data_IF_702675446066
#
_entry.id   IF_702675446066
#
_cell.length_a   1.000
_cell.length_b   1.000
_cell.length_c   1.000
_cell.angle_alpha   90.00
_cell.angle_beta   90.00
_cell.angle_gamma   90.00
#
_symmetry.space_group_name_H-M   'P 1'
#
loop_
_entity.id
_entity.type
_entity.pdbx_description
1 polymer ?
#
# COMPACT_ATOMS: atom_id res chain seq x y z
N UNK A 1 -0.51 1.56 -31.63
CA UNK A 1 0.09 0.39 -30.20
C UNK A 1 0.71 1.17 -29.51
N UNK A 2 0.63 2.15 -28.61
CA UNK A 2 0.71 2.87 -27.58
C UNK A 2 2.10 1.95 -26.25
N UNK A 3 3.32 1.75 -26.55
CA UNK A 3 3.59 1.08 -25.50
C UNK A 3 3.68 2.44 -24.26
N UNK A 4 3.14 1.64 -23.29
CA UNK A 4 3.58 2.55 -22.35
C UNK A 4 4.91 1.84 -21.58
N UNK A 5 6.26 2.95 -21.74
CA UNK A 5 7.00 2.53 -20.80
C UNK A 5 7.08 2.84 -19.72
N UNK A 6 5.90 2.29 -18.87
CA UNK A 6 5.82 2.48 -17.31
C UNK A 6 6.88 1.68 -16.68
N UNK A 7 7.92 2.89 -15.99
CA UNK A 7 8.87 1.61 -15.03
C UNK A 7 8.24 1.00 -13.99
N UNK A 8 8.22 -0.04 -14.59
CA UNK A 8 8.01 -1.27 -13.19
C UNK A 8 8.42 -0.66 -11.47
N UNK A 9 7.33 -0.46 -10.54
CA UNK A 9 7.74 0.18 -9.34
C UNK A 9 8.12 -0.81 -8.48
N UNK A 10 9.19 -1.05 -8.04
CA UNK A 10 10.05 -1.77 -7.34
C UNK A 10 10.01 -2.00 -5.99
N UNK A 11 10.18 -2.73 -5.01
CA UNK A 11 10.58 -2.70 -3.48
C UNK A 11 11.66 -1.81 -3.36
N UNK A 12 12.45 -1.55 -3.99
CA UNK A 12 13.86 -0.66 -3.95
C UNK A 12 12.95 0.75 -4.11
N UNK A 13 12.32 1.02 -4.90
CA UNK A 13 11.17 2.25 -5.23
C UNK A 13 10.64 2.23 -4.10
N UNK A 14 9.61 1.31 -3.39
CA UNK A 14 8.85 1.16 -2.33
C UNK A 14 9.87 2.31 -1.41
N UNK A 15 10.88 1.10 -0.68
CA UNK A 15 11.65 2.15 0.30
C UNK A 15 12.51 3.21 0.28
N UNK A 16 12.83 3.46 -1.18
CA UNK A 16 13.20 4.91 -1.52
C UNK A 16 12.08 6.04 -1.65
N UNK A 17 11.14 5.32 -1.41
CA UNK A 17 9.52 6.57 -1.66
C UNK A 17 9.10 6.67 0.04
N UNK A 18 9.90 5.95 1.20
CA UNK A 18 9.45 6.21 2.93
C UNK A 18 9.99 7.78 2.72
N UNK A 19 9.08 8.01 4.18
CA UNK A 19 10.22 9.28 4.62
C UNK A 19 11.37 8.90 5.74
N UNK A 20 12.12 9.20 5.86
CA UNK A 20 12.97 9.49 6.93
C UNK A 20 12.97 9.13 8.32
N UNK A 21 11.92 9.39 8.59
CA UNK A 21 10.70 9.15 9.97
C UNK A 21 9.55 8.51 9.79
N UNK A 22 9.33 7.56 9.81
CA UNK A 22 7.31 7.10 9.81
C UNK A 22 7.45 6.34 11.51
N UNK A 23 6.19 6.45 11.71
CA UNK A 23 5.35 5.73 12.19
C UNK A 23 5.43 4.07 12.36
N UNK A 24 5.65 3.50 13.11
CA UNK A 24 6.03 2.24 13.21
C UNK A 24 6.06 1.51 15.02
N UNK A 25 5.94 -0.03 14.93
CA UNK A 25 5.13 -0.42 16.41
C UNK A 25 5.46 -2.16 15.88
N UNK A 26 6.04 -3.18 16.94
CA UNK A 26 5.81 -4.60 17.35
C UNK A 26 4.66 -4.94 17.40
N UNK A 27 4.32 -4.37 18.79
CA UNK A 27 3.03 -4.20 18.65
C UNK A 27 2.02 -3.13 19.54
N UNK A 28 0.55 -3.36 18.89
CA UNK A 28 -0.29 -2.29 18.62
C UNK A 28 -0.20 -1.93 20.29
N UNK A 29 -0.10 -2.63 21.63
CA UNK A 29 -0.37 -2.52 22.33
C UNK A 29 0.24 -1.04 23.68
N UNK A 30 1.96 -1.21 23.01
CA UNK A 30 2.83 -0.51 23.56
C UNK A 30 2.45 1.14 22.62
N UNK A 31 1.74 1.05 21.98
CA UNK A 31 1.23 1.92 20.74
C UNK A 31 2.45 2.27 19.59
N UNK A 32 2.49 3.62 19.15
CA UNK A 32 2.74 3.67 17.55
C UNK A 32 3.54 4.98 17.83
N UNK A 33 4.81 4.86 17.33
CA UNK A 33 6.01 5.60 17.70
C UNK A 33 6.63 5.94 16.26
N UNK A 34 7.19 7.54 16.08
CA UNK A 34 7.74 7.60 14.76
C UNK A 34 9.45 7.23 15.18
N UNK A 35 9.53 6.37 14.07
CA UNK A 35 11.09 6.12 14.35
C UNK A 35 12.01 6.05 13.35
N UNK A 36 13.40 6.08 13.03
CA UNK A 36 14.18 6.39 12.50
C UNK A 36 13.81 5.29 11.14
N UNK A 37 14.13 5.62 9.88
CA UNK A 37 13.28 4.76 8.61
C UNK A 37 14.25 3.21 8.78
N UNK A 38 15.31 3.25 9.15
CA UNK A 38 16.62 1.84 9.17
C UNK A 38 16.05 1.59 10.53
N UNK A 39 15.63 1.64 11.33
CA UNK A 39 14.55 0.97 12.63
C UNK A 39 13.25 0.89 12.50
N UNK A 40 12.05 1.49 11.74
CA UNK A 40 11.22 1.28 11.50
C UNK A 40 10.78 0.27 10.46
N UNK A 41 11.85 -0.19 9.70
CA UNK A 41 11.69 -1.64 8.80
C UNK A 41 12.09 -2.28 9.32
N UNK A 42 12.44 -2.88 10.08
CA UNK A 42 12.30 -3.81 11.46
C UNK A 42 11.70 -4.39 11.96
N UNK A 43 10.40 -3.35 12.02
CA UNK A 43 9.29 -3.60 13.03
C UNK A 43 8.57 -4.49 12.15
N UNK A 44 7.26 -5.31 12.86
CA UNK A 44 6.56 -5.53 12.37
C UNK A 44 5.37 -4.73 11.38
N UNK A 45 5.16 -3.80 12.41
CA UNK A 45 4.13 -2.41 11.41
C UNK A 45 4.37 -1.69 11.13
N UNK A 46 4.41 -1.16 9.73
CA UNK A 46 5.02 0.30 9.13
C UNK A 46 3.85 0.93 8.54
N UNK A 47 3.51 2.57 8.97
CA UNK A 47 3.15 3.27 8.46
C UNK A 47 3.84 3.99 7.55
N UNK A 48 3.65 3.89 6.10
CA UNK A 48 4.57 4.34 4.74
C UNK A 48 3.44 5.60 4.01
N UNK A 49 2.04 5.35 4.20
CA UNK A 49 1.42 6.31 3.81
C UNK A 49 1.16 7.66 4.99
N UNK A 50 1.63 8.88 4.58
CA UNK A 50 1.76 10.15 5.88
C UNK A 50 0.70 11.43 5.50
N UNK A 51 1.38 12.45 5.08
CA UNK A 51 -0.01 13.20 5.10
C UNK A 51 0.61 13.14 3.39
N UNK A 52 1.05 12.09 2.64
CA UNK A 52 0.41 11.64 0.94
C UNK A 52 0.14 10.06 0.80
N UNK A 53 -0.93 9.92 0.68
CA UNK A 53 -0.97 8.80 0.14
C UNK A 53 -0.32 8.57 -1.19
N UNK A 54 0.42 7.53 -0.99
CA UNK A 54 1.77 7.31 -2.40
C UNK A 54 1.47 5.70 -2.69
N UNK A 55 0.85 5.18 -1.65
CA UNK A 55 0.17 3.92 -1.98
C UNK A 55 -1.29 3.53 -1.64
N UNK A 56 -1.94 2.73 -2.81
CA UNK A 56 -3.35 2.28 -2.32
C UNK A 56 -2.96 0.25 -1.74
N UNK A 57 -3.42 0.36 -0.71
CA UNK A 57 -2.97 -0.92 -0.05
C UNK A 57 -4.66 -1.88 -0.19
N UNK A 58 -4.70 -2.74 -0.30
CA UNK A 58 -5.66 -3.76 -0.15
C UNK A 58 -5.25 -5.43 0.71
N UNK A 59 -6.27 -5.36 1.79
CA UNK A 59 -5.97 -5.94 3.14
C UNK A 59 -6.74 -7.93 2.51
N UNK A 60 -6.32 -8.32 2.50
CA UNK A 60 -6.70 -10.15 2.06
C UNK A 60 -6.72 -10.55 2.90
N UNK A 61 -7.47 -11.02 3.61
CA UNK A 61 -8.07 -12.24 4.38
C UNK A 61 -8.19 -13.71 4.18
N UNK A 62 -8.40 -13.60 3.10
CA UNK A 62 -8.55 -15.37 2.73
C UNK A 62 -7.19 -16.01 2.67
N UNK A 63 -6.91 -16.92 2.66
CA UNK A 63 -6.07 -17.78 2.74
C UNK A 63 -5.66 -17.87 1.40
N UNK A 64 -4.32 -18.28 0.65
CA UNK A 64 -3.75 -18.28 -0.66
C UNK A 64 -4.26 -17.31 -1.63
N UNK A 65 -5.19 -16.39 -1.20
CA UNK A 65 -4.80 -14.98 -1.97
C UNK A 65 -4.47 -14.02 -2.98
N UNK A 66 -2.94 -14.64 -2.76
CA UNK A 66 -1.39 -14.02 -3.46
C UNK A 66 -2.12 -13.70 -5.18
N UNK A 67 -2.80 -14.33 -5.91
CA UNK A 67 -3.13 -14.41 -7.25
C UNK A 67 -4.76 -14.09 -7.57
N UNK A 68 -5.24 -13.56 -6.53
CA UNK A 68 -6.59 -13.68 -7.01
C UNK A 68 -7.17 -12.06 -7.79
N UNK A 69 -6.26 -11.21 -7.67
CA UNK A 69 -6.17 -10.27 -8.88
C UNK A 69 -6.26 -10.24 -10.17
N UNK A 70 -5.39 -11.70 -10.68
CA UNK A 70 -5.89 -12.65 -11.87
C UNK A 70 -6.98 -12.80 -12.49
N UNK A 71 -7.79 -13.73 -11.20
CA UNK A 71 -9.02 -14.26 -11.71
C UNK A 71 -9.76 -13.36 -11.65
N UNK A 72 -9.82 -12.16 -11.07
CA UNK A 72 -10.99 -10.85 -11.08
C UNK A 72 -10.64 -9.76 -12.05
N UNK A 73 -9.51 -10.20 -12.75
CA UNK A 73 -9.23 -9.20 -13.83
C UNK A 73 -9.10 -7.98 -13.10
N UNK A 74 -8.37 -7.42 -12.23
CA UNK A 74 -7.70 -6.90 -11.78
C UNK A 74 -6.18 -6.66 -12.29
N UNK A 75 -5.53 -5.27 -12.01
CA UNK A 75 -4.04 -4.97 -12.76
C UNK A 75 -3.27 -5.85 -11.58
N UNK A 76 -2.06 -6.16 -12.36
CA UNK A 76 -0.94 -6.90 -11.32
C UNK A 76 -0.64 -5.64 -10.54
N UNK A 77 -0.64 -6.22 -9.02
CA UNK A 77 -0.18 -5.16 -7.63
C UNK A 77 0.78 -5.42 -7.74
N UNK A 78 1.81 -3.75 -7.47
CA UNK A 78 3.64 -3.80 -7.91
C UNK A 78 4.04 -4.59 -6.59
N UNK A 79 3.25 -4.66 -5.35
CA UNK A 79 3.81 -5.51 -4.40
C UNK A 79 3.18 -6.09 -3.96
N UNK A 80 3.23 -7.09 -3.61
CA UNK A 80 2.45 -8.39 -2.66
C UNK A 80 2.78 -9.08 -1.08
N UNK A 81 2.97 -8.85 -0.50
CA UNK A 81 3.38 -9.07 1.04
C UNK A 81 2.38 -10.15 1.36
N UNK A 82 2.86 -11.45 1.92
CA UNK A 82 2.18 -12.32 2.10
C UNK A 82 2.76 -13.02 3.43
N UNK A 83 1.42 -12.75 4.08
CA UNK A 83 1.83 -13.35 5.40
C UNK A 83 2.07 -15.44 5.76
N UNK A 84 3.36 -15.63 5.77
CA UNK A 84 3.46 -16.90 6.07
C UNK A 84 2.82 -18.38 7.13
N UNK A 85 2.52 -17.89 8.20
CA UNK A 85 1.73 -18.66 8.52
C UNK A 85 -0.03 -18.66 8.21
N UNK A 86 -0.48 -17.90 7.72
CA UNK A 86 -1.90 -18.14 7.32
C UNK A 86 -2.26 -17.83 6.12
N UNK A 87 -1.55 -17.08 5.01
CA UNK A 87 -1.24 -17.62 3.78
C UNK A 87 -2.03 -15.83 3.57
N UNK A 88 -2.84 -15.18 4.27
CA UNK A 88 -3.22 -13.76 4.00
C UNK A 88 -2.57 -12.76 3.49
N UNK A 89 -2.48 -12.01 2.69
CA UNK A 89 -1.94 -11.15 1.91
C UNK A 89 -2.52 -9.45 1.51
N UNK A 90 -1.03 -8.87 1.56
CA UNK A 90 -1.58 -6.84 1.28
C UNK A 90 -1.03 -7.56 -0.68
N UNK A 91 -1.98 -6.47 -1.04
CA UNK A 91 -1.86 -5.67 -2.34
C UNK A 91 -1.22 -4.22 -2.09
N UNK A 92 -0.18 -4.22 -2.97
CA UNK A 92 -0.21 -2.99 -2.47
C UNK A 92 0.03 -1.98 -3.95
N UNK A 93 -0.40 -1.18 -4.32
CA UNK A 93 -0.39 -0.20 -6.07
C UNK A 93 0.36 1.19 -5.62
N UNK A 94 1.22 1.67 -6.13
CA UNK A 94 2.01 2.54 -6.35
C UNK A 94 1.09 3.53 -7.16
N UNK A 95 0.91 4.61 -6.24
CA UNK A 95 0.03 6.17 -7.29
C UNK A 95 1.79 6.39 -8.02
N UNK A 96 1.23 6.78 -9.24
CA UNK A 96 2.01 7.99 -10.15
C UNK A 96 2.01 8.70 -9.72
N UNK A 97 1.14 9.48 -9.19
CA UNK A 97 0.99 10.99 -8.40
C UNK A 97 0.33 10.78 -7.10
N UNK A 98 1.43 10.73 -5.68
CA UNK A 98 0.86 11.09 -4.81
C UNK A 98 -0.06 11.96 -4.43
N UNK A 99 -1.25 11.89 -3.80
CA UNK A 99 -2.51 12.35 -3.04
C UNK A 99 -2.17 13.16 -1.92
N UNK A 100 -2.49 14.24 -1.67
CA UNK A 100 -2.32 15.00 -0.21
C UNK A 100 -3.31 14.93 0.65
N UNK A 101 -3.44 14.05 1.82
CA UNK A 101 -4.32 13.77 2.43
C UNK A 101 -3.96 14.70 4.18
N UNK A 102 -3.67 16.00 3.71
CA UNK A 102 -4.06 16.73 5.25
C UNK A 102 -5.19 17.05 5.27
N UNK A 103 -5.36 17.40 6.08
CA UNK A 103 -6.93 18.24 6.58
C UNK A 103 -7.51 19.30 5.85
N UNK A 104 -6.20 20.20 5.03
CA UNK A 104 -6.85 20.92 3.90
C UNK A 104 -6.59 20.48 2.45
N UNK A 105 -6.49 19.04 2.28
CA UNK A 105 -6.24 18.81 1.09
C UNK A 105 -7.67 18.83 0.24
N UNK A 106 -7.54 18.81 -1.23
CA UNK A 106 -8.45 19.11 -2.33
C UNK A 106 -8.50 17.61 -2.08
N UNK A 107 -10.43 17.63 -1.53
CA UNK A 107 -11.51 16.78 -1.32
C UNK A 107 -11.51 15.32 -2.87
N UNK A 108 -11.17 16.58 -3.53
CA UNK A 108 -11.88 15.58 -5.05
C UNK A 108 -10.80 14.29 -5.74
N UNK A 109 -9.37 14.74 -5.65
CA UNK A 109 -8.74 13.85 -5.96
C UNK A 109 -8.94 12.43 -4.31
N UNK A 110 -9.01 12.62 -3.67
CA UNK A 110 -9.12 11.78 -2.08
C UNK A 110 -10.44 10.54 -2.17
N UNK A 111 -11.61 11.80 -2.86
CA UNK A 111 -12.57 10.59 -2.97
C UNK A 111 -13.06 9.95 -4.49
N UNK A 112 -11.65 10.33 -5.14
CA UNK A 112 -11.72 9.33 -6.38
C UNK A 112 -10.89 8.53 -6.22
N UNK A 113 -9.70 8.60 -5.53
CA UNK A 113 -9.24 7.29 -5.17
C UNK A 113 -10.44 6.52 -3.90
N UNK A 114 -10.72 6.64 -3.37
CA UNK A 114 -11.30 6.03 -2.07
C UNK A 114 -12.61 5.18 -3.13
N UNK A 115 -13.33 5.93 -4.31
CA UNK A 115 -13.98 5.24 -5.19
C UNK A 115 -13.67 3.90 -5.83
N UNK A 116 -11.80 4.31 -6.91
CA UNK A 116 -11.18 3.18 -6.98
C UNK A 116 -11.29 2.50 -6.33
N UNK A 117 -10.36 2.61 -4.76
CA UNK A 117 -9.92 1.64 -4.21
C UNK A 117 -11.53 0.94 -3.84
N UNK A 118 -12.70 1.02 -3.45
CA UNK A 118 -13.37 0.43 -2.60
C UNK A 118 -13.95 -0.86 -4.27
N UNK A 119 -13.68 -0.04 -5.73
CA UNK A 119 -14.27 -0.67 -6.86
C UNK A 119 -13.34 -1.90 -7.18
N UNK A 120 -11.63 -1.79 -6.28
CA UNK A 120 -11.29 -2.99 -6.17
C UNK A 120 -11.17 -3.82 -4.84
N UNK A 121 -11.78 -3.14 -3.63
CA UNK A 121 -12.44 -4.61 -2.87
C UNK A 121 -13.48 -4.75 -2.84
N UNK A 122 -14.35 -4.68 -3.50
CA UNK A 122 -15.77 -5.07 -3.96
C UNK A 122 -15.33 -6.28 -5.11
N UNK A 123 -14.25 -5.96 -6.09
CA UNK A 123 -13.82 -7.45 -6.80
C UNK A 123 -13.25 -8.79 -6.51
N UNK A 124 -12.67 -8.17 -5.37
CA UNK A 124 -11.54 -8.92 -4.42
C UNK A 124 -12.75 -9.89 -3.34
N UNK A 125 -13.59 -9.36 -2.98
CA UNK A 125 -14.48 -10.08 -1.98
C UNK A 125 -15.71 -10.83 -2.27
#
# INVERSE_FOLDING_TARGET
MYVFNRKVFTLNDFNNSLSERLKSTDNFDNGVYFNQKEVALTHKYIQFNDLFIKFMVLDLDEENSTMNWELVGLPSPNIVVKNKLNGRCHYIYALESPICNTANARWRPIAYFERIKSAYTQKLN
#
